data_IF_312202575724
#
_entry.id   IF_312202575724
#
_cell.length_a   1.000
_cell.length_b   1.000
_cell.length_c   1.000
_cell.angle_alpha   90.00
_cell.angle_beta   90.00
_cell.angle_gamma   90.00
#
_symmetry.space_group_name_H-M   'P 1'
#
loop_
_entity.id
_entity.type
_entity.pdbx_description
1 polymer ?
#
# COMPACT_ATOMS: atom_id res chain seq x y z
N UNK A 1 -18.49 -13.77 0.44
CA UNK A 1 -17.72 -12.93 -0.66
C UNK A 1 -16.38 -12.88 0.14
N UNK A 2 -15.57 -13.53 -1.04
CA UNK A 2 -14.01 -13.85 -0.61
C UNK A 2 -13.26 -12.11 -0.93
N UNK A 3 -12.82 -11.49 -0.04
CA UNK A 3 -12.22 -10.17 -0.07
C UNK A 3 -10.89 -10.57 -1.05
N UNK A 4 -10.97 -9.76 -2.16
CA UNK A 4 -9.49 -10.35 -2.95
C UNK A 4 -8.65 -9.19 -2.19
N UNK A 5 -7.47 -9.76 -1.91
CA UNK A 5 -6.33 -9.17 -1.75
C UNK A 5 -6.02 -7.88 -2.41
N UNK A 6 -5.19 -6.40 -1.69
CA UNK A 6 -4.87 -5.82 -2.10
C UNK A 6 -3.22 -5.07 -1.98
N UNK A 7 -2.76 -4.49 -2.87
CA UNK A 7 -1.54 -3.76 -2.15
C UNK A 7 -1.67 -3.22 -0.93
N UNK A 8 -2.56 -2.89 -0.61
CA UNK A 8 -2.74 -1.88 0.80
C UNK A 8 -2.52 -3.06 1.75
N UNK A 9 -2.97 -3.97 1.95
CA UNK A 9 -2.95 -5.53 3.00
C UNK A 9 -1.43 -6.05 2.81
N UNK A 10 -0.61 -5.19 1.34
CA UNK A 10 0.65 -5.78 1.49
C UNK A 10 1.93 -5.22 2.18
N UNK A 11 2.86 -6.39 2.93
CA UNK A 11 4.16 -5.48 3.90
C UNK A 11 5.11 -4.56 3.28
N UNK A 12 4.84 -4.67 1.83
CA UNK A 12 5.85 -3.79 0.59
C UNK A 12 5.26 -3.05 0.29
N UNK A 13 3.70 -2.56 0.57
CA UNK A 13 3.31 -1.43 -0.10
C UNK A 13 3.79 -0.11 1.16
N UNK A 14 3.78 1.00 0.77
CA UNK A 14 4.17 2.13 1.27
C UNK A 14 2.66 2.99 0.73
N UNK A 15 2.08 4.10 1.45
CA UNK A 15 0.61 4.63 1.44
C UNK A 15 1.67 5.94 1.15
N UNK A 16 0.72 6.65 0.63
CA UNK A 16 1.53 8.24 0.68
C UNK A 16 0.76 9.17 1.43
N UNK A 17 1.16 9.62 2.16
CA UNK A 17 0.07 11.10 2.80
C UNK A 17 0.84 12.66 2.38
N UNK A 18 -0.16 12.93 2.86
CA UNK A 18 -0.05 14.64 2.06
C UNK A 18 -0.04 15.44 3.52
N UNK A 19 0.31 16.08 3.40
CA UNK A 19 0.15 17.40 5.20
C UNK A 19 -0.91 18.19 4.86
N UNK A 20 -1.99 18.32 5.53
CA UNK A 20 -2.84 19.37 5.84
C UNK A 20 -3.14 20.20 6.63
N UNK A 21 -3.04 20.78 6.71
CA UNK A 21 -3.02 22.13 8.37
C UNK A 21 -2.14 20.81 8.92
N UNK A 22 -2.78 20.39 10.11
CA UNK A 22 -2.11 19.80 11.27
C UNK A 22 -2.33 18.30 11.03
N UNK A 23 -2.70 17.77 9.94
CA UNK A 23 -2.71 16.31 9.94
C UNK A 23 -2.36 16.05 8.81
N UNK A 24 -1.35 14.39 8.51
CA UNK A 24 -1.67 13.73 7.86
C UNK A 24 -2.31 12.79 7.04
N UNK A 25 -3.05 12.94 5.87
CA UNK A 25 -3.96 12.42 4.97
C UNK A 25 -3.64 11.59 3.83
N UNK A 26 -4.26 10.53 3.86
CA UNK A 26 -4.07 9.65 3.06
C UNK A 26 -4.21 9.90 1.26
N UNK A 27 -3.38 9.85 0.49
CA UNK A 27 -3.83 9.97 -0.78
C UNK A 27 -4.17 8.69 -1.73
N UNK A 28 -4.56 8.78 -2.86
CA UNK A 28 -4.91 7.67 -3.61
C UNK A 28 -3.45 7.32 -4.36
N UNK A 29 -2.56 7.15 -3.82
CA UNK A 29 -1.28 6.91 -4.13
C UNK A 29 -0.08 6.66 -3.94
N UNK A 30 0.95 5.86 -4.00
CA UNK A 30 1.67 4.86 -2.70
C UNK A 30 2.70 3.80 -3.91
N UNK A 31 3.27 3.72 -3.41
CA UNK A 31 4.68 2.60 -3.87
C UNK A 31 4.74 0.95 -3.58
N UNK A 32 4.77 0.31 -4.65
CA UNK A 32 5.32 -1.24 -3.89
C UNK A 32 6.60 -1.57 -3.96
N UNK A 33 7.43 -2.18 -2.94
CA UNK A 33 9.09 -2.46 -2.88
C UNK A 33 9.73 -3.69 -3.15
N UNK A 34 8.62 -4.29 -3.17
CA UNK A 34 8.84 -5.48 -3.44
C UNK A 34 9.68 -6.27 -4.76
N UNK A 35 9.57 -5.49 -5.73
CA UNK A 35 10.17 -5.25 -7.00
C UNK A 35 11.81 -4.78 -6.94
N UNK A 36 13.01 -4.92 -7.35
CA UNK A 36 13.59 -4.10 -6.97
C UNK A 36 14.14 -2.73 -7.66
N UNK A 37 13.18 -2.45 -8.59
CA UNK A 37 12.04 -1.05 -8.88
C UNK A 37 11.19 -0.84 -7.80
N UNK A 38 10.50 0.18 -7.76
CA UNK A 38 9.68 0.69 -6.63
C UNK A 38 8.74 0.80 -7.78
N UNK A 39 7.47 0.35 -7.84
CA UNK A 39 6.12 0.70 -8.88
C UNK A 39 5.32 1.47 -8.08
N UNK A 40 5.06 2.63 -8.67
CA UNK A 40 3.34 3.67 -8.36
C UNK A 40 2.50 2.03 -8.49
N UNK A 41 1.84 2.59 -7.01
CA UNK A 41 0.44 1.44 -6.93
C UNK A 41 -0.41 2.53 -6.11
N UNK A 42 -1.87 2.28 -6.14
CA UNK A 42 -2.81 2.51 -5.67
C UNK A 42 -3.15 1.72 -4.59
N UNK A 43 -3.69 2.16 -3.29
CA UNK A 43 -4.34 1.09 -1.98
C UNK A 43 -5.23 -0.38 -2.58
N UNK A 44 -6.04 0.20 -3.31
CA UNK A 44 -6.51 -0.53 -4.37
C UNK A 44 -6.63 -1.48 -5.17
N UNK A 45 -5.45 -1.12 -6.00
CA UNK A 45 -4.43 -2.28 -6.55
C UNK A 45 -4.13 -3.66 -6.66
N UNK A 46 -4.60 -4.62 -6.97
CA UNK A 46 -4.55 -5.78 -7.22
C UNK A 46 -3.57 -5.98 -6.13
N UNK A 47 -3.06 -7.33 -5.31
CA UNK A 47 -1.97 -7.48 -4.55
C UNK A 47 -0.64 -7.92 -5.40
N UNK A 48 0.50 -8.02 -5.76
CA UNK A 48 1.68 -7.98 -6.26
C UNK A 48 1.82 -9.11 -6.13
N UNK A 49 2.79 -10.24 -6.99
CA UNK A 49 3.31 -11.50 -7.06
C UNK A 49 3.62 -11.21 -6.22
N UNK A 50 4.33 -11.01 -5.69
CA UNK A 50 5.54 -11.06 -4.41
C UNK A 50 4.51 -10.53 -2.95
N UNK A 51 3.46 -10.90 -2.82
CA UNK A 51 2.70 -10.37 -1.95
C UNK A 51 3.08 -10.79 -0.61
N UNK A 52 3.36 -10.26 0.49
CA UNK A 52 3.12 -10.74 1.89
C UNK A 52 2.45 -10.09 2.54
N UNK A 53 1.71 -10.90 3.73
CA UNK A 53 0.63 -10.04 4.42
C UNK A 53 1.23 -9.08 5.35
N UNK A 54 0.98 -7.53 5.69
CA UNK A 54 1.57 -6.65 6.27
C UNK A 54 1.43 -7.57 8.11
N UNK A 55 2.00 -7.40 8.98
CA UNK A 55 1.99 -7.91 10.27
C UNK A 55 0.90 -6.39 10.72
N UNK A 56 -0.27 -7.13 11.85
CA UNK A 56 -0.84 -6.41 12.19
C UNK A 56 -0.15 -5.03 13.47
N UNK A 57 -0.86 -4.08 12.82
CA UNK A 57 -0.15 -2.83 14.20
C UNK A 57 -0.51 -3.26 15.51
N UNK A 58 -0.34 -3.66 16.11
CA UNK A 58 0.08 -4.13 17.67
C UNK A 58 0.38 -3.07 18.26
#
# INVERSE_FOLDING_TARGET
MERSLTCSDCAHYYQHYIRTHRRFVEIHDGHCVAAPRARNRTPDTPACDKFLPRPDRT
#
